data_IF_899579962109
#
_entry.id   IF_899579962109
#
_cell.length_a   1.000
_cell.length_b   1.000
_cell.length_c   1.000
_cell.angle_alpha   90.00
_cell.angle_beta   90.00
_cell.angle_gamma   90.00
#
_symmetry.space_group_name_H-M   'P 1'
#
loop_
_entity.id
_entity.type
_entity.pdbx_description
1 polymer ?
#
# COMPACT_ATOMS: atom_id res chain seq x y z
N UNK A 1 12.60 8.44 -8.97
CA UNK A 1 12.06 6.90 -9.17
C UNK A 1 11.28 6.61 -8.77
N UNK A 2 9.92 6.15 -9.36
CA UNK A 2 9.03 4.70 -8.73
C UNK A 2 9.71 3.27 -8.43
N UNK A 3 9.34 3.06 -7.21
CA UNK A 3 10.15 1.96 -6.79
C UNK A 3 8.83 0.80 -6.66
N UNK A 4 7.67 1.29 -6.88
CA UNK A 4 6.50 0.42 -6.83
C UNK A 4 5.38 0.83 -7.33
N UNK A 5 4.15 0.43 -7.93
CA UNK A 5 2.67 1.03 -8.19
C UNK A 5 1.90 -0.05 -8.55
N UNK A 6 0.83 -0.14 -7.63
CA UNK A 6 -0.12 -0.87 -7.64
C UNK A 6 -1.60 -0.22 -7.48
N UNK A 7 -2.51 -0.88 -7.68
CA UNK A 7 -3.95 -0.39 -8.11
C UNK A 7 -5.07 -1.34 -7.28
N UNK A 8 -5.91 -0.82 -6.96
CA UNK A 8 -7.23 -1.10 -6.01
C UNK A 8 -8.12 -0.53 -5.11
N UNK A 9 -8.59 -0.56 -5.14
CA UNK A 9 -9.96 0.12 -4.32
C UNK A 9 -9.60 0.52 -2.72
N UNK A 10 -8.99 1.51 -2.49
CA UNK A 10 -8.05 2.28 -1.09
C UNK A 10 -8.74 3.00 -1.03
N UNK A 11 -9.14 4.13 -1.51
CA UNK A 11 -9.89 5.86 -1.28
C UNK A 11 -10.78 5.56 -1.16
N UNK A 12 -11.74 4.94 -2.32
CA UNK A 12 -13.30 4.63 -2.96
C UNK A 12 -13.50 3.12 -2.67
N UNK A 13 -14.84 3.26 -2.17
CA UNK A 13 -15.33 1.39 -2.61
C UNK A 13 -15.69 1.10 -4.06
N UNK A 14 -16.10 2.48 -5.00
CA UNK A 14 -16.53 2.27 -6.40
C UNK A 14 -15.05 2.46 -7.32
N UNK A 15 -14.58 3.24 -7.40
CA UNK A 15 -13.03 3.72 -7.96
C UNK A 15 -11.72 2.86 -7.53
N UNK A 16 -11.17 2.71 -8.74
CA UNK A 16 -9.33 2.44 -8.72
C UNK A 16 -9.00 3.46 -8.12
N UNK A 17 -7.90 3.46 -7.47
CA UNK A 17 -6.99 4.14 -6.78
C UNK A 17 -5.72 3.25 -7.49
N UNK A 18 -4.90 4.43 -7.75
CA UNK A 18 -2.86 4.07 -8.08
C UNK A 18 -2.32 4.52 -6.64
N UNK A 19 -2.23 3.33 -6.50
CA UNK A 19 -0.61 3.76 -5.23
C UNK A 19 0.97 4.24 -6.17
N UNK A 20 1.59 4.85 -6.01
CA UNK A 20 2.83 4.78 -6.35
C UNK A 20 3.86 5.30 -5.30
N UNK A 21 4.74 4.17 -5.06
CA UNK A 21 5.83 4.66 -4.13
C UNK A 21 7.43 5.04 -4.28
N UNK A 22 7.72 6.38 -4.16
CA UNK A 22 9.31 6.57 -5.11
C UNK A 22 10.31 6.72 -4.46
N UNK A 23 11.35 6.42 -4.62
CA UNK A 23 12.64 6.18 -3.90
C UNK A 23 12.81 7.54 -2.76
N UNK A 24 12.30 8.36 -2.78
CA UNK A 24 12.49 9.51 -1.83
C UNK A 24 11.72 9.59 -1.19
N UNK A 25 10.92 8.39 -0.88
CA UNK A 25 10.12 8.34 0.49
C UNK A 25 8.56 8.84 0.15
N UNK A 26 7.91 9.63 -1.00
CA UNK A 26 6.73 10.06 -1.50
C UNK A 26 5.97 9.06 -2.02
N UNK A 27 4.91 9.11 -1.45
CA UNK A 27 3.71 7.88 -1.39
C UNK A 27 2.60 8.86 -2.17
N UNK A 28 2.11 8.55 -3.87
CA UNK A 28 1.45 9.11 -3.82
C UNK A 28 -0.33 8.67 -4.78
N UNK A 29 -1.10 8.66 -4.11
CA UNK A 29 -2.41 8.13 -4.72
C UNK A 29 -3.49 9.17 -5.71
N UNK A 30 -3.43 8.48 -6.67
CA UNK A 30 -4.18 8.70 -7.89
C UNK A 30 -5.86 8.27 -7.64
N UNK A 31 -6.58 8.94 -8.16
CA UNK A 31 -7.88 8.50 -9.01
C UNK A 31 -7.56 8.04 -10.46
N UNK A 32 -7.79 6.49 -10.41
CA UNK A 32 -8.06 5.99 -11.49
C UNK A 32 -9.07 6.21 -12.65
N UNK A 33 -9.88 7.36 -12.24
CA UNK A 33 -11.14 7.41 -13.10
C UNK A 33 -10.51 8.49 -14.09
N UNK A 34 -10.56 8.08 -15.34
CA UNK A 34 -10.51 9.39 -16.41
C UNK A 34 -11.73 9.84 -16.35
N UNK A 35 -11.83 11.29 -16.18
CA UNK A 35 -12.89 12.13 -16.53
C UNK A 35 -12.21 12.56 -17.94
N UNK A 36 -13.47 13.05 -18.73
CA UNK A 36 -12.67 13.62 -19.95
C UNK A 36 -11.36 14.26 -20.09
N UNK A 37 -10.82 14.64 -19.17
CA UNK A 37 -9.62 15.04 -19.02
C UNK A 37 -8.70 14.21 -18.76
N UNK A 38 -7.56 14.02 -19.96
CA UNK A 38 -6.77 13.14 -19.93
C UNK A 38 -5.52 13.14 -19.03
N UNK A 39 -5.70 13.52 -17.52
CA UNK A 39 -4.96 13.96 -16.19
C UNK A 39 -5.51 12.65 -15.39
N UNK A 40 -4.24 11.94 -14.40
CA UNK A 40 -4.77 11.31 -13.67
C UNK A 40 -4.56 12.35 -12.21
N UNK A 41 -5.85 12.37 -11.61
CA UNK A 41 -6.30 13.30 -10.22
C UNK A 41 -5.32 12.91 -9.00
N UNK A 42 -4.71 13.72 -8.50
CA UNK A 42 -3.99 13.29 -7.47
C UNK A 42 -4.84 13.45 -6.64
N UNK A 43 -5.06 12.46 -5.49
CA UNK A 43 -5.63 12.48 -3.99
C UNK A 43 -5.08 12.93 -3.09
N UNK A 44 -4.13 12.24 -2.73
CA UNK A 44 -3.09 12.50 -1.37
C UNK A 44 -1.33 12.16 -1.91
N UNK A 45 -0.58 12.87 -1.72
CA UNK A 45 0.81 12.98 -1.59
C UNK A 45 1.21 13.12 -0.26
N UNK A 46 1.60 11.67 0.40
CA UNK A 46 2.56 11.39 1.97
C UNK A 46 3.88 11.05 1.92
N UNK A 47 4.44 11.51 3.16
CA UNK A 47 6.03 10.33 3.24
C UNK A 47 5.89 9.93 3.94
N UNK A 48 6.17 8.39 3.77
CA UNK A 48 6.58 7.06 4.08
C UNK A 48 8.13 7.05 4.52
N UNK A 49 8.59 5.82 5.24
CA UNK A 49 9.93 5.39 5.34
C UNK A 49 10.53 5.29 3.84
N UNK A 50 11.79 5.82 3.58
CA UNK A 50 12.68 6.10 2.58
C UNK A 50 12.64 4.93 1.55
N UNK A 51 12.63 3.34 2.41
CA UNK A 51 13.24 2.29 2.14
C UNK A 51 11.63 1.45 1.95
N UNK A 52 11.14 2.18 1.28
CA UNK A 52 9.63 1.27 0.72
C UNK A 52 9.79 0.66 -0.88
N UNK A 53 9.55 -0.20 -0.55
CA UNK A 53 9.81 -1.15 -1.82
C UNK A 53 8.96 -1.87 -2.79
N UNK A 54 8.01 -2.25 -1.97
CA UNK A 54 6.31 -3.35 -2.47
C UNK A 54 5.12 -3.08 -1.83
N UNK A 55 4.15 -2.72 -2.34
CA UNK A 55 2.76 -1.78 -1.74
C UNK A 55 1.86 -2.62 -1.94
N UNK A 56 0.66 -3.37 -1.53
CA UNK A 56 -0.37 -4.04 -1.68
C UNK A 56 -1.66 -3.09 -1.27
N UNK A 57 -2.90 -3.45 -1.84
CA UNK A 57 -3.75 -2.71 -1.56
C UNK A 57 -4.76 -4.41 -1.21
N UNK A 58 -5.34 -4.22 0.03
CA UNK A 58 -6.26 -4.94 0.95
C UNK A 58 -7.79 -4.78 0.39
N UNK A 59 -8.56 -5.07 -0.28
CA UNK A 59 -9.32 -5.22 -1.32
C UNK A 59 -9.95 -5.86 0.28
N UNK A 60 -11.49 -5.48 0.84
CA UNK A 60 -12.32 -5.87 2.00
C UNK A 60 -12.78 -5.68 2.75
N UNK A 61 -13.74 -5.52 4.00
CA UNK A 61 -13.97 -4.84 5.27
C UNK A 61 -13.27 -5.10 5.96
N UNK A 62 -11.60 -5.40 6.14
CA UNK A 62 -10.91 -5.82 6.83
C UNK A 62 -10.26 -4.33 7.81
N UNK A 63 -9.87 -4.31 8.89
CA UNK A 63 -9.22 -3.27 9.47
C UNK A 63 -7.85 -2.56 8.58
N UNK A 64 -7.47 -3.24 7.80
CA UNK A 64 -6.50 -2.55 7.07
C UNK A 64 -6.90 -2.74 5.74
N UNK A 65 -6.16 -1.40 4.72
CA UNK A 65 -6.73 -1.11 3.19
C UNK A 65 -5.36 -1.07 2.24
N UNK A 66 -3.86 -1.34 3.41
CA UNK A 66 -2.90 -1.56 2.59
C UNK A 66 -1.41 -2.25 3.16
N UNK A 67 -0.88 -2.97 2.99
CA UNK A 67 0.40 -3.84 3.10
C UNK A 67 1.45 -2.83 2.24
N UNK A 68 2.66 -2.60 2.89
CA UNK A 68 4.09 -2.04 2.15
C UNK A 68 4.87 -2.50 2.75
N UNK A 69 5.78 -3.37 1.93
CA UNK A 69 7.06 -3.91 2.41
C UNK A 69 8.42 -2.63 2.39
N UNK A 70 9.34 -2.82 3.52
CA UNK A 70 10.33 -2.18 2.61
C UNK A 70 11.83 -2.92 2.42
N UNK A 71 12.16 -2.11 2.57
CA UNK A 71 14.11 -3.29 2.04
C UNK A 71 14.46 -3.79 2.95
N UNK A 72 14.39 -3.79 3.89
CA UNK A 72 15.09 -3.98 5.72
C UNK A 72 13.92 -5.76 5.97
N UNK A 73 13.35 -5.83 7.00
CA UNK A 73 12.52 -6.69 7.88
C UNK A 73 11.53 -6.45 8.07
N UNK A 74 10.88 -5.10 7.61
CA UNK A 74 9.91 -4.79 7.92
C UNK A 74 8.52 -4.73 7.12
N UNK A 75 7.18 -4.89 7.72
CA UNK A 75 6.03 -4.76 6.54
C UNK A 75 4.94 -4.03 7.62
N UNK A 76 4.56 -2.91 7.29
CA UNK A 76 3.76 -2.07 7.49
C UNK A 76 2.26 -1.74 6.91
N UNK A 77 0.91 -2.11 8.03
CA UNK A 77 0.24 -2.52 7.58
C UNK A 77 -0.91 -0.62 7.82
N UNK A 78 -1.15 -0.81 7.01
CA UNK A 78 -1.77 1.55 6.61
C UNK A 78 -3.52 0.76 6.86
N UNK A 79 -4.43 1.98 7.35
CA UNK A 79 -6.14 2.65 7.10
C UNK A 79 -6.00 3.51 6.45
N UNK A 80 -6.52 3.22 5.52
CA UNK A 80 -6.76 5.13 4.73
C UNK A 80 -7.98 5.89 5.81
N UNK A 81 -7.44 6.37 5.91
CA UNK A 81 -8.50 7.40 6.42
C UNK A 81 -9.07 8.68 5.73
N UNK A 82 -10.16 8.28 5.79
CA UNK A 82 -11.01 9.53 4.20
C UNK A 82 -11.06 11.03 5.42
N UNK A 83 -10.77 11.87 4.70
CA UNK A 83 -10.89 13.62 5.15
C UNK A 83 -12.41 14.23 5.55
N UNK A 84 -12.21 14.51 6.90
CA UNK A 84 -13.66 14.61 7.17
C UNK A 84 -14.44 16.30 6.14
N UNK A 85 -15.28 16.27 5.97
CA UNK A 85 -15.83 17.41 4.80
C UNK A 85 -15.45 18.63 5.90
N UNK A 86 -15.58 19.00 6.58
CA UNK A 86 -15.15 20.25 7.23
C UNK A 86 -13.17 21.03 7.33
N UNK A 87 -12.69 19.77 6.81
CA UNK A 87 -11.05 20.52 6.93
C UNK A 87 -10.79 20.69 5.21
N UNK A 88 -10.31 21.20 4.87
CA UNK A 88 -9.57 21.11 3.49
C UNK A 88 -8.15 20.26 3.29
N UNK A 89 -7.86 19.48 3.72
CA UNK A 89 -6.80 18.17 3.79
C UNK A 89 -7.06 17.21 3.23
N UNK A 90 -6.26 16.76 2.23
CA UNK A 90 -6.50 15.31 1.84
C UNK A 90 -6.49 13.89 2.43
N UNK A 91 -7.18 13.28 2.31
CA UNK A 91 -6.93 12.07 2.96
C UNK A 91 -5.62 11.30 3.66
N UNK A 92 -5.74 10.45 4.41
CA UNK A 92 -3.94 9.69 4.81
C UNK A 92 -3.98 8.32 5.08
N UNK A 93 -3.01 8.08 4.77
CA UNK A 93 -2.93 6.58 5.21
C UNK A 93 -2.20 6.55 6.60
N UNK A 94 -3.00 6.31 7.97
CA UNK A 94 -2.43 5.88 9.28
C UNK A 94 -2.24 4.40 9.59
N UNK A 95 -0.63 4.69 10.35
CA UNK A 95 0.13 3.20 10.91
C UNK A 95 -0.95 2.57 11.48
N UNK A 96 -1.10 1.65 11.28
CA UNK A 96 -1.72 0.19 11.94
C UNK A 96 -1.09 -0.35 12.72
N UNK A 97 -0.04 -1.49 12.19
CA UNK A 97 0.43 -2.18 12.57
C UNK A 97 2.13 -2.28 12.05
N UNK A 98 3.07 -2.78 12.43
CA UNK A 98 4.86 -2.83 12.26
C UNK A 98 4.57 -4.33 12.70
N UNK A 99 5.16 -5.66 11.45
CA UNK A 99 5.62 -6.67 11.57
C UNK A 99 7.33 -6.58 11.58
N UNK A 100 7.93 -7.46 12.13
CA UNK A 100 9.10 -7.05 11.71
C UNK A 100 9.64 -8.55 11.57
N UNK A 101 10.15 -9.42 10.53
CA UNK A 101 10.62 -10.13 9.71
C UNK A 101 11.74 -10.82 9.80
N UNK A 102 12.34 -12.30 10.21
CA UNK A 102 13.14 -12.95 10.19
C UNK A 102 14.40 -12.54 9.28
N UNK A 103 13.89 -12.28 8.12
CA UNK A 103 14.59 -12.14 6.74
C UNK A 103 13.78 -10.80 6.05
N UNK A 104 14.66 -10.06 5.18
CA UNK A 104 14.35 -9.00 4.28
C UNK A 104 13.46 -9.52 2.99
N UNK A 105 12.19 -8.81 3.13
CA UNK A 105 11.31 -8.78 2.41
C UNK A 105 11.79 -8.88 1.04
N UNK A 106 11.25 -9.64 0.52
CA UNK A 106 11.79 -9.39 -1.01
C UNK A 106 9.65 -8.66 -1.93
N UNK A 107 8.67 -9.43 -1.50
CA UNK A 107 7.78 -9.00 -2.03
C UNK A 107 6.04 -9.26 -1.33
N UNK A 108 4.87 -8.50 -1.52
CA UNK A 108 3.86 -8.91 -0.46
C UNK A 108 3.00 -9.27 -1.52
N UNK A 109 2.30 -10.81 -1.36
CA UNK A 109 0.95 -10.95 -1.89
C UNK A 109 -0.14 -11.17 -1.08
N UNK A 110 -0.88 -11.51 -1.86
CA UNK A 110 -2.68 -11.63 -1.29
C UNK A 110 -2.70 -13.04 -1.71
N UNK A 111 -3.64 -13.70 -1.13
CA UNK A 111 -4.35 -14.67 -1.68
C UNK A 111 -5.46 -14.67 -0.83
N UNK A 112 -6.45 -14.72 -1.81
CA UNK A 112 -7.64 -15.02 -1.28
C UNK A 112 -8.25 -16.18 -1.10
N UNK A 113 -8.82 -16.97 0.14
CA UNK A 113 -9.17 -17.82 0.38
C UNK A 113 -10.57 -18.54 0.16
N UNK A 114 -11.34 -19.04 -0.37
CA UNK A 114 -12.57 -18.94 0.00
C UNK A 114 -13.40 -19.21 1.27
N UNK A 115 -13.09 -19.39 1.82
CA UNK A 115 -13.17 -18.81 3.23
C UNK A 115 -13.34 -17.80 4.25
N UNK A 116 -13.59 -16.67 2.86
CA UNK A 116 -13.42 -14.97 3.22
C UNK A 116 -12.67 -14.42 4.08
N UNK A 117 -11.25 -14.55 4.30
CA UNK A 117 -10.05 -14.01 5.22
C UNK A 117 -9.19 -14.19 4.16
N UNK A 118 -8.60 -12.72 3.55
CA UNK A 118 -7.53 -12.76 2.54
C UNK A 118 -6.44 -12.83 3.56
N UNK A 119 -5.35 -13.66 2.89
CA UNK A 119 -4.57 -13.50 3.61
C UNK A 119 -3.28 -13.03 2.92
N UNK A 120 -1.98 -11.93 3.62
CA UNK A 120 -0.65 -11.17 3.48
C UNK A 120 -0.31 -12.29 3.24
N UNK A 121 0.65 -12.62 2.51
CA UNK A 121 2.09 -13.21 2.65
C UNK A 121 3.33 -12.11 2.22
N UNK A 122 3.51 -12.18 3.00
CA UNK A 122 5.48 -11.71 2.95
C UNK A 122 6.36 -12.81 2.41
N UNK A 123 6.49 -12.44 1.04
CA UNK A 123 7.89 -13.54 0.40
C UNK A 123 9.26 -12.84 1.19
N UNK A 124 10.06 -13.97 2.01
CA UNK A 124 11.24 -13.16 2.37
C UNK A 124 12.73 -13.62 1.17
N UNK A 125 13.77 -13.00 0.74
CA UNK A 125 14.79 -13.57 0.45
C UNK A 125 15.02 -14.75 1.42
N UNK A 126 15.35 -15.98 0.10
CA UNK A 126 16.02 -17.21 0.20
C UNK A 126 17.32 -16.44 0.78
N UNK A 127 17.55 -16.29 2.47
CA UNK A 127 19.12 -16.72 2.24
C UNK A 127 19.55 -18.16 2.06
N UNK A 128 20.28 -18.26 1.05
CA UNK A 128 21.07 -19.77 1.53
C UNK A 128 20.85 -20.33 3.14
N UNK A 129 20.26 -21.52 3.31
CA UNK A 129 20.61 -21.94 4.55
C UNK A 129 20.92 -23.22 4.31
N UNK A 130 21.69 -23.67 3.35
CA UNK A 130 22.53 -24.59 3.23
C UNK A 130 24.14 -24.52 3.68
N UNK A 131 24.04 -24.80 4.68
CA UNK A 131 25.63 -24.70 4.97
C UNK A 131 25.86 -26.40 5.32
#
# INVERSE_FOLDING_TARGET
>A
MVTCVTAGRLCFKEKTSIVVLCADAQCHIFDATFDSSSHLQSICCQKLACNAKDARILEGDGPCDMAVAYSDRVVRLFRWVPQSKTDKKPGELVLLIKWELAGQVSRISLHSTSKASNLVSAQLYAHQWLK
#
